data_IF_682699401698
#
_entry.id   IF_682699401698
#
_cell.length_a   1.000
_cell.length_b   1.000
_cell.length_c   1.000
_cell.angle_alpha   90.00
_cell.angle_beta   90.00
_cell.angle_gamma   90.00
#
_symmetry.space_group_name_H-M   'P 1'
#
loop_
_entity.id
_entity.type
_entity.pdbx_description
1 polymer ?
#
# COMPACT_ATOMS: atom_id res chain seq x y z
N UNK A 1 17.10 67.24 -9.95
CA UNK A 1 18.20 68.29 -9.39
C UNK A 1 19.23 67.59 -8.76
N UNK A 2 20.15 67.28 -9.22
CA UNK A 2 21.23 66.88 -8.43
C UNK A 2 21.88 67.14 -7.05
N UNK A 3 22.55 66.48 -6.38
CA UNK A 3 22.75 66.75 -4.87
C UNK A 3 23.94 65.80 -4.03
N UNK A 4 24.81 64.38 -4.35
CA UNK A 4 25.47 64.01 -3.85
C UNK A 4 26.43 64.64 -2.93
N UNK A 5 26.76 64.31 -1.22
CA UNK A 5 28.04 64.50 -1.20
C UNK A 5 28.14 63.67 -0.05
N UNK A 6 29.27 63.37 0.11
CA UNK A 6 29.51 62.00 0.89
C UNK A 6 30.30 62.39 2.70
N UNK A 7 30.25 61.60 3.53
CA UNK A 7 30.79 60.69 4.74
C UNK A 7 31.14 62.31 6.13
N UNK A 8 31.19 61.70 6.80
CA UNK A 8 32.42 60.96 7.59
C UNK A 8 32.26 59.61 8.51
N UNK A 9 32.85 58.71 8.74
CA UNK A 9 32.59 58.03 10.14
C UNK A 9 33.37 58.27 11.45
N UNK A 10 32.98 57.79 12.43
CA UNK A 10 34.20 57.06 13.20
C UNK A 10 33.08 56.33 14.31
N UNK A 11 33.85 55.17 14.37
CA UNK A 11 34.13 54.45 15.87
C UNK A 11 33.03 53.41 16.49
N UNK A 12 33.42 51.84 16.49
CA UNK A 12 32.71 50.76 16.98
C UNK A 12 32.40 51.41 18.43
N UNK A 13 31.48 51.22 19.31
CA UNK A 13 30.95 51.11 20.86
C UNK A 13 30.29 50.02 20.69
N UNK A 14 31.08 49.24 21.88
CA UNK A 14 30.20 47.79 22.04
C UNK A 14 29.47 48.06 22.68
N UNK A 15 27.96 47.80 22.74
CA UNK A 15 27.13 47.75 23.93
C UNK A 15 26.30 46.50 24.03
N UNK A 16 26.99 45.55 24.96
CA UNK A 16 25.70 44.78 25.86
C UNK A 16 24.79 44.73 26.19
N UNK A 17 23.53 44.38 25.15
CA UNK A 17 22.68 44.20 26.22
C UNK A 17 21.57 42.61 26.22
N UNK A 18 21.39 42.61 27.50
CA UNK A 18 21.50 41.87 28.19
C UNK A 18 19.80 40.84 27.37
N UNK A 19 19.23 39.20 27.25
CA UNK A 19 18.66 38.66 27.07
C UNK A 19 17.39 38.85 28.02
N UNK A 20 16.04 39.87 27.39
CA UNK A 20 14.76 39.38 28.37
C UNK A 20 13.45 39.29 27.22
N UNK A 21 13.36 37.81 27.22
CA UNK A 21 12.38 37.32 26.80
C UNK A 21 11.07 38.04 26.23
N UNK A 22 10.68 37.71 24.48
CA UNK A 22 9.57 37.72 24.16
C UNK A 22 9.24 36.52 23.03
N UNK A 23 8.88 34.88 23.20
CA UNK A 23 8.93 34.27 22.26
C UNK A 23 8.30 33.17 22.62
N UNK A 24 7.16 33.54 22.94
CA UNK A 24 6.16 32.28 23.40
C UNK A 24 4.29 32.49 22.26
N UNK A 25 5.08 32.49 20.77
CA UNK A 25 3.69 31.95 20.26
C UNK A 25 4.06 31.30 18.57
N UNK A 26 5.61 31.54 18.27
CA UNK A 26 5.84 30.98 16.90
C UNK A 26 6.27 29.86 16.42
N UNK A 27 6.42 28.94 17.70
CA UNK A 27 7.09 27.52 17.76
C UNK A 27 6.36 26.24 16.87
N UNK A 28 5.31 26.59 17.23
CA UNK A 28 4.10 24.93 16.68
C UNK A 28 3.75 25.34 15.30
N UNK A 29 3.97 26.25 14.53
CA UNK A 29 3.92 26.50 13.42
C UNK A 29 5.08 25.92 12.43
N UNK A 30 6.04 26.51 13.07
CA UNK A 30 7.72 26.45 12.82
C UNK A 30 7.71 24.69 12.91
N UNK A 31 7.96 24.34 13.80
CA UNK A 31 7.69 22.62 13.70
C UNK A 31 7.06 21.67 12.58
N UNK A 32 5.63 22.32 12.59
CA UNK A 32 5.16 21.43 11.50
C UNK A 32 5.85 21.47 10.23
N UNK A 33 6.14 22.67 9.74
CA UNK A 33 6.24 23.21 8.46
C UNK A 33 8.17 22.62 8.21
N UNK A 34 8.55 22.25 9.52
CA UNK A 34 10.22 21.75 9.20
C UNK A 34 9.54 20.36 8.71
N UNK A 35 9.12 19.55 9.47
CA UNK A 35 9.10 18.26 9.62
C UNK A 35 8.42 18.16 8.06
N UNK A 36 7.61 18.49 7.20
CA UNK A 36 7.29 18.55 6.17
C UNK A 36 8.32 19.11 5.02
N UNK A 37 9.11 20.10 5.44
CA UNK A 37 10.29 19.85 4.49
C UNK A 37 11.11 19.49 4.57
N UNK A 38 11.72 18.47 5.77
CA UNK A 38 12.58 17.18 5.83
C UNK A 38 11.85 16.28 4.66
N UNK A 39 10.59 15.67 5.42
CA UNK A 39 10.35 14.69 4.03
C UNK A 39 10.13 15.08 2.84
N UNK A 40 9.88 16.53 2.34
CA UNK A 40 9.73 16.79 0.89
C UNK A 40 11.52 16.65 0.63
N UNK A 41 12.27 17.09 1.66
CA UNK A 41 13.81 17.01 1.24
C UNK A 41 14.02 15.90 0.79
N UNK A 42 14.13 14.74 1.85
CA UNK A 42 14.28 13.17 1.74
C UNK A 42 13.66 12.58 0.87
N UNK A 43 12.35 12.66 0.22
CA UNK A 43 11.69 12.36 -0.76
C UNK A 43 12.23 12.85 -2.06
N UNK A 44 12.86 14.16 -1.63
CA UNK A 44 13.73 14.61 -2.89
C UNK A 44 14.91 14.02 -3.64
N UNK A 45 15.56 13.88 -2.07
CA UNK A 45 16.97 13.35 -2.24
C UNK A 45 17.07 11.52 -2.47
N UNK A 46 15.62 11.14 -2.72
CA UNK A 46 15.42 9.41 -2.99
C UNK A 46 15.18 9.96 -4.46
N UNK A 47 14.12 10.64 -4.92
CA UNK A 47 13.88 11.35 -6.45
C UNK A 47 15.01 11.63 -7.31
N UNK A 48 16.34 12.76 -6.63
CA UNK A 48 17.24 12.96 -7.31
C UNK A 48 18.41 11.98 -7.41
N UNK A 49 18.76 10.97 -6.65
CA UNK A 49 19.58 10.02 -6.91
C UNK A 49 19.14 9.05 -7.58
N UNK A 50 17.67 9.32 -8.30
CA UNK A 50 17.48 8.41 -9.37
C UNK A 50 17.50 9.03 -11.14
N UNK A 51 17.85 10.42 -10.61
CA UNK A 51 18.21 11.14 -12.27
C UNK A 51 19.38 11.37 -12.32
N UNK A 52 20.75 10.81 -11.66
CA UNK A 52 21.52 10.45 -12.28
C UNK A 52 22.07 8.96 -13.33
N UNK A 53 21.95 9.70 -14.44
CA UNK A 53 22.52 8.46 -15.22
C UNK A 53 23.88 7.90 -14.85
N UNK A 54 23.88 6.82 -14.93
CA UNK A 54 24.44 5.86 -14.26
C UNK A 54 25.96 6.13 -14.78
N UNK A 55 26.57 6.90 -13.95
CA UNK A 55 28.15 6.85 -14.43
C UNK A 55 29.16 6.12 -14.13
N UNK A 56 28.47 5.13 -13.88
CA UNK A 56 29.35 3.77 -13.44
C UNK A 56 29.15 2.40 -14.54
N UNK A 57 30.13 1.57 -15.00
CA UNK A 57 29.57 0.79 -15.79
C UNK A 57 28.88 -0.43 -15.49
N UNK A 58 28.60 -0.32 -14.41
CA UNK A 58 28.25 -1.59 -13.80
C UNK A 58 26.98 -1.36 -12.68
N UNK A 59 26.01 -0.29 -12.94
CA UNK A 59 24.58 -0.31 -12.86
C UNK A 59 23.37 0.24 -13.93
N UNK A 60 23.75 -1.25 -14.79
CA UNK A 60 22.39 -1.20 -15.44
C UNK A 60 21.71 -1.75 -14.85
N UNK A 61 20.49 -1.09 -14.31
CA UNK A 61 19.08 -1.99 -14.11
C UNK A 61 18.35 -2.06 -15.72
N UNK A 62 18.09 -3.39 -16.15
CA UNK A 62 17.61 -4.06 -16.94
C UNK A 62 16.46 -3.49 -17.42
N UNK A 63 16.31 -2.54 -18.11
CA UNK A 63 14.78 -2.49 -17.75
C UNK A 63 13.93 -3.40 -19.38
N UNK A 64 13.11 -3.85 -18.09
CA UNK A 64 12.43 -4.86 -19.01
C UNK A 64 11.65 -4.36 -20.47
N UNK A 65 12.39 -5.14 -21.65
CA UNK A 65 12.49 -4.94 -22.91
C UNK A 65 11.01 -5.61 -23.51
N UNK A 66 10.82 -6.46 -23.27
CA UNK A 66 9.90 -7.66 -24.18
C UNK A 66 9.00 -8.50 -23.52
N UNK A 67 7.88 -8.58 -23.57
CA UNK A 67 6.84 -9.08 -23.27
C UNK A 67 7.00 -10.21 -23.50
N UNK A 68 7.35 -10.80 -24.14
CA UNK A 68 7.67 -12.58 -24.04
C UNK A 68 9.50 -12.77 -23.82
N UNK A 69 9.76 -13.49 -23.38
CA UNK A 69 10.91 -14.34 -23.25
C UNK A 69 11.55 -14.97 -24.63
N UNK A 70 11.94 -14.26 -25.49
CA UNK A 70 12.52 -14.43 -26.52
C UNK A 70 13.82 -14.76 -26.79
N UNK A 71 14.24 -15.65 -27.52
CA UNK A 71 15.65 -16.00 -27.96
C UNK A 71 15.27 -15.58 -29.40
N UNK A 72 16.55 -14.19 -29.38
CA UNK A 72 16.77 -13.76 -30.71
C UNK A 72 18.02 -14.18 -31.74
N UNK A 73 17.30 -14.59 -32.75
CA UNK A 73 18.88 -14.73 -34.01
C UNK A 73 19.60 -13.62 -34.59
N UNK A 74 20.98 -14.00 -34.42
CA UNK A 74 21.95 -12.50 -35.18
C UNK A 74 21.42 -12.26 -36.16
N UNK A 75 21.58 -11.00 -36.57
CA UNK A 75 21.41 -10.40 -37.93
C UNK A 75 19.49 -10.02 -38.41
N UNK A 76 18.68 -9.88 -36.72
CA UNK A 76 18.00 -9.17 -37.42
C UNK A 76 17.53 -8.01 -37.04
N UNK A 77 17.36 -6.92 -38.22
CA UNK A 77 17.16 -5.81 -37.99
C UNK A 77 16.01 -5.14 -37.19
N UNK A 78 16.52 -4.56 -35.63
CA UNK A 78 15.63 -3.94 -34.53
C UNK A 78 15.13 -2.78 -35.15
N UNK A 79 13.74 -2.99 -35.47
CA UNK A 79 12.59 -1.97 -35.58
C UNK A 79 12.07 -1.41 -34.71
N UNK A 80 12.50 -1.57 -33.19
CA UNK A 80 12.21 -0.91 -31.93
C UNK A 80 12.61 -1.16 -30.72
N UNK A 81 13.45 0.13 -29.74
CA UNK A 81 14.24 0.26 -28.93
C UNK A 81 13.84 -0.52 -28.01
N UNK A 82 14.64 -1.58 -27.17
CA UNK A 82 15.47 -1.80 -25.98
C UNK A 82 16.65 -2.59 -25.97
N UNK A 83 17.27 -2.15 -24.84
CA UNK A 83 18.75 -2.18 -24.40
C UNK A 83 18.84 -3.44 -23.97
N UNK A 84 19.88 -4.38 -24.54
CA UNK A 84 20.66 -5.26 -24.24
C UNK A 84 21.00 -6.00 -24.74
N UNK A 85 21.99 -6.15 -25.58
CA UNK A 85 23.23 -7.32 -26.49
C UNK A 85 24.39 -6.83 -25.56
N UNK A 86 25.36 -8.27 -24.99
CA UNK A 86 26.74 -8.28 -24.77
C UNK A 86 27.45 -8.65 -25.74
N UNK A 87 28.83 -7.77 -25.75
CA UNK A 87 29.58 -7.95 -26.62
C UNK A 87 30.30 -9.68 -27.00
N UNK A 88 29.62 -10.43 -26.36
CA UNK A 88 30.55 -11.68 -26.39
C UNK A 88 29.67 -12.77 -26.92
N UNK A 89 28.55 -12.29 -28.16
CA UNK A 89 28.59 -13.79 -28.88
C UNK A 89 27.70 -14.60 -28.54
N UNK A 90 26.85 -14.55 -27.06
CA UNK A 90 26.43 -15.58 -26.81
C UNK A 90 24.70 -14.86 -26.53
N UNK A 91 23.78 -16.08 -27.00
CA UNK A 91 22.75 -15.99 -26.75
C UNK A 91 21.88 -16.33 -25.48
N UNK A 92 21.47 -15.01 -25.15
CA UNK A 92 21.13 -15.01 -23.44
C UNK A 92 19.50 -14.42 -23.59
N UNK A 93 18.80 -15.95 -23.11
CA UNK A 93 17.16 -15.43 -22.94
C UNK A 93 17.12 -15.14 -22.03
N UNK A 94 16.34 -13.66 -22.17
CA UNK A 94 15.74 -13.22 -20.75
C UNK A 94 14.51 -13.72 -20.04
N UNK A 95 14.76 -14.56 -19.46
CA UNK A 95 13.92 -15.54 -18.54
C UNK A 95 12.61 -14.65 -17.77
N UNK A 96 12.94 -13.74 -17.39
CA UNK A 96 12.53 -12.72 -16.57
C UNK A 96 10.58 -11.98 -17.73
N UNK A 97 9.47 -12.81 -17.07
CA UNK A 97 8.32 -11.79 -17.67
C UNK A 97 8.37 -10.54 -17.08
N UNK A 98 7.63 -9.43 -18.04
CA UNK A 98 7.75 -7.88 -17.90
C UNK A 98 6.49 -7.94 -17.00
N UNK A 99 6.14 -7.44 -16.13
CA UNK A 99 5.49 -6.71 -15.70
C UNK A 99 3.29 -6.81 -15.95
N UNK A 100 4.02 -5.42 -17.30
CA UNK A 100 3.34 -5.15 -18.03
C UNK A 100 3.39 -6.11 -19.38
N UNK A 101 2.14 -6.49 -19.91
CA UNK A 101 2.08 -7.35 -21.06
C UNK A 101 0.80 -6.97 -21.74
N UNK A 102 1.33 -6.32 -23.06
CA UNK A 102 0.37 -5.81 -23.80
C UNK A 102 -0.69 -6.97 -24.73
N UNK A 103 -0.07 -8.33 -24.88
CA UNK A 103 -0.77 -9.28 -25.16
C UNK A 103 -1.57 -9.77 -24.17
N UNK A 104 -1.20 -9.60 -22.65
CA UNK A 104 -2.19 -10.20 -21.83
C UNK A 104 -3.19 -8.81 -21.75
N UNK A 105 -2.72 -7.35 -22.08
CA UNK A 105 -4.05 -6.56 -21.51
C UNK A 105 -4.99 -7.21 -22.62
N UNK A 106 -4.22 -7.15 -24.05
CA UNK A 106 -5.21 -7.24 -25.09
C UNK A 106 -6.32 -8.24 -24.88
N UNK A 107 -5.90 -9.63 -24.45
CA UNK A 107 -6.46 -11.29 -24.39
C UNK A 107 -7.21 -10.56 -23.56
N UNK A 108 -7.39 -10.13 -21.87
CA UNK A 108 -8.61 -9.48 -21.34
C UNK A 108 -9.02 -8.63 -21.18
N UNK A 109 -9.09 -8.03 -22.73
CA UNK A 109 -9.87 -6.62 -22.78
C UNK A 109 -10.79 -7.78 -24.06
N UNK A 110 -10.15 -7.90 -24.72
CA UNK A 110 -11.13 -9.05 -25.49
C UNK A 110 -12.52 -9.93 -25.12
N UNK A 111 -11.76 -10.62 -23.85
CA UNK A 111 -12.71 -11.36 -23.37
C UNK A 111 -13.28 -10.81 -22.03
N UNK A 112 -13.78 -9.69 -21.83
CA UNK A 112 -13.99 -8.93 -20.93
C UNK A 112 -15.11 -9.50 -20.13
N UNK A 113 -15.97 -9.64 -21.08
CA UNK A 113 -17.99 -10.18 -21.18
C UNK A 113 -17.77 -11.99 -19.95
N UNK A 114 -16.11 -12.43 -20.93
CA UNK A 114 -16.55 -14.21 -20.50
C UNK A 114 -15.62 -13.70 -18.64
N UNK A 115 -14.60 -12.94 -18.75
CA UNK A 115 -13.77 -12.75 -17.09
C UNK A 115 -14.72 -11.96 -16.09
N UNK A 116 -15.62 -11.58 -16.50
CA UNK A 116 -16.26 -9.76 -15.30
C UNK A 116 -15.69 -8.81 -15.20
N UNK A 117 -14.70 -8.70 -15.83
CA UNK A 117 -13.32 -7.57 -15.61
C UNK A 117 -12.58 -7.19 -16.74
N UNK A 118 -12.01 -5.90 -16.82
CA UNK A 118 -11.88 -5.21 -17.50
C UNK A 118 -10.05 -5.19 -17.66
N UNK A 119 -8.56 -5.12 -18.01
CA UNK A 119 -7.70 -4.49 -18.24
C UNK A 119 -7.12 -3.04 -18.75
N UNK A 120 -6.30 -2.62 -17.68
CA UNK A 120 -5.66 -1.02 -18.24
C UNK A 120 -3.75 -1.40 -17.93
N UNK A 121 -3.58 -0.23 -18.90
CA UNK A 121 -1.83 -0.10 -19.09
C UNK A 121 -1.48 0.91 -17.66
N UNK A 122 -0.78 0.60 -16.62
CA UNK A 122 -0.18 1.88 -15.80
C UNK A 122 0.86 1.68 -15.73
N UNK A 123 1.30 2.99 -16.34
CA UNK A 123 2.76 3.24 -16.19
C UNK A 123 3.51 3.30 -15.34
N UNK A 124 3.08 3.11 -14.51
CA UNK A 124 3.78 3.13 -12.44
C UNK A 124 4.44 1.51 -13.05
N UNK A 125 3.79 1.09 -13.65
CA UNK A 125 4.69 -0.55 -13.68
C UNK A 125 5.36 -0.96 -14.91
N UNK A 126 5.59 -0.17 -15.96
CA UNK A 126 6.74 -0.09 -16.69
C UNK A 126 7.78 -0.34 -16.67
N UNK A 127 8.62 -1.13 -17.65
CA UNK A 127 10.15 -1.60 -17.33
C UNK A 127 10.90 -2.83 -16.24
N UNK A 128 9.55 -2.88 -15.20
CA UNK A 128 9.81 -3.39 -14.13
C UNK A 128 9.19 -5.05 -14.62
N UNK A 129 9.98 -6.15 -14.05
CA UNK A 129 9.65 -7.23 -14.07
C UNK A 129 9.13 -8.15 -13.16
N UNK A 130 7.91 -8.91 -13.61
CA UNK A 130 7.21 -9.46 -13.20
C UNK A 130 7.39 -9.95 -11.51
N UNK A 131 8.74 -10.82 -11.30
CA UNK A 131 8.97 -11.09 -10.16
C UNK A 131 9.59 -10.15 -9.24
N UNK A 132 9.93 -8.75 -9.61
CA UNK A 132 9.72 -7.60 -8.51
C UNK A 132 8.39 -6.92 -8.27
N UNK A 133 7.53 -7.11 -9.63
CA UNK A 133 6.01 -6.87 -9.35
C UNK A 133 5.43 -7.31 -8.10
N UNK A 134 5.43 -8.73 -8.32
CA UNK A 134 5.44 -9.57 -6.93
C UNK A 134 6.45 -9.46 -5.74
N UNK A 135 7.41 -9.09 -5.82
CA UNK A 135 8.33 -9.15 -4.53
C UNK A 135 8.00 -7.71 -3.74
N UNK A 136 7.86 -6.57 -4.43
CA UNK A 136 8.02 -5.44 -4.00
C UNK A 136 6.38 -4.73 -3.98
N UNK A 137 5.16 -5.48 -4.32
CA UNK A 137 3.80 -4.70 -4.51
C UNK A 137 3.31 -5.74 -3.75
N UNK A 138 3.31 -6.92 -3.56
CA UNK A 138 2.28 -7.74 -2.68
C UNK A 138 2.67 -7.81 -1.44
N UNK A 139 4.30 -8.52 -0.85
CA UNK A 139 4.99 -8.36 0.13
C UNK A 139 4.38 -8.60 1.40
N UNK A 140 3.38 -9.69 1.53
CA UNK A 140 2.84 -10.09 2.50
C UNK A 140 3.42 -11.52 2.60
N UNK A 141 3.72 -11.80 3.73
CA UNK A 141 4.20 -13.59 4.20
C UNK A 141 3.20 -14.36 4.61
N UNK A 142 3.10 -15.75 4.37
CA UNK A 142 2.05 -17.00 4.73
C UNK A 142 2.04 -16.38 6.03
N UNK A 143 1.13 -16.42 7.09
CA UNK A 143 0.88 -16.48 8.11
C UNK A 143 1.81 -18.04 8.99
N UNK A 144 2.65 -17.40 10.24
CA UNK A 144 3.26 -18.55 10.48
C UNK A 144 1.64 -19.78 10.74
N UNK A 145 2.33 -21.14 11.39
CA UNK A 145 1.12 -22.23 11.81
C UNK A 145 0.60 -22.23 12.79
N UNK A 146 0.83 -21.06 14.36
CA UNK A 146 0.09 -21.11 14.97
C UNK A 146 -1.34 -19.61 14.69
N UNK A 147 -0.16 -18.77 13.90
CA UNK A 147 -1.16 -17.64 13.89
C UNK A 147 -2.35 -18.04 12.74
N UNK A 148 -2.00 -19.02 11.36
CA UNK A 148 -2.48 -19.47 10.85
C UNK A 148 -3.62 -20.36 11.28
N UNK A 149 -3.59 -21.29 12.45
CA UNK A 149 -4.62 -22.21 13.17
C UNK A 149 -5.16 -21.53 14.15
N UNK A 150 -4.89 -20.43 14.29
CA UNK A 150 -6.13 -19.26 15.22
C UNK A 150 -7.42 -19.84 14.92
N UNK A 151 -7.59 -19.72 16.11
CA UNK A 151 -9.34 -20.43 16.41
C UNK A 151 -10.37 -19.64 16.05
N UNK A 152 -11.27 -19.20 15.32
CA UNK A 152 -11.62 -18.23 14.49
C UNK A 152 -12.92 -17.73 15.53
N UNK A 153 -13.39 -16.26 16.19
CA UNK A 153 -14.04 -15.68 16.64
C UNK A 153 -15.32 -16.52 16.39
N UNK A 154 -16.04 -16.39 17.58
CA UNK A 154 -17.87 -17.10 16.92
C UNK A 154 -18.59 -15.63 16.92
N UNK A 155 -18.91 -15.61 15.88
CA UNK A 155 -19.88 -14.42 15.65
C UNK A 155 -21.15 -15.36 15.53
N UNK A 156 -22.42 -14.48 15.84
CA UNK A 156 -23.54 -14.41 15.49
C UNK A 156 -24.67 -13.89 14.41
N UNK A 157 -23.76 -14.10 13.52
CA UNK A 157 -24.94 -12.71 12.17
C UNK A 157 -26.32 -12.81 11.97
N UNK A 158 -26.86 -11.78 12.33
CA UNK A 158 -28.29 -11.31 12.05
C UNK A 158 -28.08 -11.45 10.58
N UNK A 159 -28.98 -12.25 10.11
CA UNK A 159 -29.07 -12.55 8.89
C UNK A 159 -30.00 -11.83 7.86
N UNK A 160 -30.72 -11.71 8.21
CA UNK A 160 -32.04 -10.92 7.77
C UNK A 160 -31.49 -9.14 7.76
N UNK A 161 -30.73 -9.16 8.60
CA UNK A 161 -30.01 -7.63 8.80
C UNK A 161 -28.50 -7.30 7.95
N UNK A 162 -28.22 -8.36 6.93
CA UNK A 162 -27.12 -8.82 5.99
C UNK A 162 -27.99 -8.10 4.63
N UNK A 163 -27.11 -6.67 4.27
CA UNK A 163 -27.93 -6.38 2.94
C UNK A 163 -27.67 -6.97 1.84
N UNK A 164 -28.11 -6.66 0.71
CA UNK A 164 -27.19 -7.32 -0.36
C UNK A 164 -26.04 -6.67 -1.08
N UNK A 165 -26.27 -5.11 -0.50
CA UNK A 165 -25.08 -4.66 -0.79
C UNK A 165 -24.69 -3.68 -0.16
N UNK A 166 -23.17 -3.12 0.39
CA UNK A 166 -23.17 -2.60 1.37
C UNK A 166 -21.90 -1.92 1.29
N UNK A 167 -21.37 -0.40 1.93
CA UNK A 167 -20.10 -0.26 1.60
C UNK A 167 -19.69 1.15 3.14
N UNK A 168 -18.94 0.36 3.62
CA UNK A 168 -18.64 1.34 4.89
C UNK A 168 -18.30 2.93 4.41
N UNK A 169 -18.24 2.54 3.56
CA UNK A 169 -17.25 4.27 3.11
C UNK A 169 -18.70 5.39 2.79
N UNK A 170 -19.84 4.57 2.70
CA UNK A 170 -21.10 5.61 2.24
C UNK A 170 -22.42 4.99 3.67
N UNK A 171 -21.91 4.67 5.09
CA UNK A 171 -22.77 4.30 5.95
C UNK A 171 -22.42 5.75 6.87
N UNK A 172 -24.12 6.47 7.00
CA UNK A 172 -24.31 7.45 7.22
C UNK A 172 -23.37 7.65 8.72
N UNK A 173 -23.52 6.64 9.74
CA UNK A 173 -22.71 6.55 11.05
C UNK A 173 -21.06 6.88 10.90
N UNK A 174 -20.60 6.31 9.59
CA UNK A 174 -19.40 6.54 9.70
C UNK A 174 -19.05 7.21 8.19
N UNK A 175 -19.36 8.63 8.21
CA UNK A 175 -19.03 9.00 7.04
C UNK A 175 -17.57 10.35 7.62
N UNK A 176 -16.81 10.32 6.65
CA UNK A 176 -15.71 10.92 7.06
C UNK A 176 -14.69 10.10 7.78
N UNK A 177 -15.13 8.75 8.30
CA UNK A 177 -14.45 7.61 9.36
C UNK A 177 -14.06 6.31 8.67
N UNK A 178 -14.31 6.49 7.56
CA UNK A 178 -12.83 5.29 6.70
C UNK A 178 -11.87 5.80 5.77
N UNK A 179 -10.90 5.46 6.11
CA UNK A 179 -9.30 6.00 5.19
C UNK A 179 -9.90 5.84 3.80
N UNK A 180 -8.92 6.56 3.00
CA UNK A 180 -8.79 6.36 1.44
C UNK A 180 -7.73 5.30 1.44
N UNK A 181 -7.56 5.30 0.41
CA UNK A 181 -6.39 4.34 -0.28
C UNK A 181 -5.10 5.50 -0.40
N UNK A 182 -4.29 4.31 0.23
CA UNK A 182 -2.42 4.75 0.29
C UNK A 182 -1.97 4.33 -0.50
N UNK A 183 -0.68 4.51 -1.16
CA UNK A 183 0.90 3.80 -1.84
C UNK A 183 1.90 3.32 -1.15
N UNK A 184 1.84 1.94 -1.50
CA UNK A 184 3.18 1.75 -0.72
C UNK A 184 4.15 1.55 -1.22
N UNK A 185 4.29 2.39 -2.51
CA UNK A 185 5.47 2.37 -3.13
C UNK A 185 5.84 1.36 -3.96
N UNK A 186 6.85 1.15 -4.06
CA UNK A 186 7.93 0.05 -4.46
C UNK A 186 8.41 -0.97 -3.44
N UNK A 187 8.06 -0.53 -2.21
CA UNK A 187 8.22 -1.76 -1.09
C UNK A 187 7.03 -2.30 -0.56
N UNK A 188 7.54 -4.15 -0.55
CA UNK A 188 7.03 -4.90 -0.06
C UNK A 188 6.04 -4.91 1.42
N UNK A 189 5.14 -3.82 1.16
CA UNK A 189 4.67 -3.40 2.87
C UNK A 189 2.86 -3.50 2.71
N UNK A 190 2.18 -4.08 1.66
CA UNK A 190 0.79 -4.41 2.23
C UNK A 190 0.11 -5.04 3.66
N UNK A 191 1.14 -5.82 4.18
CA UNK A 191 0.72 -6.64 5.09
C UNK A 191 1.22 -5.41 6.52
N UNK A 192 1.64 -4.43 6.02
CA UNK A 192 1.91 -3.15 6.99
C UNK A 192 0.65 -2.18 6.71
N UNK A 193 0.47 -1.99 5.20
CA UNK A 193 -0.48 -1.01 5.36
C UNK A 193 -1.75 -1.25 5.17
N UNK A 194 -2.15 -2.59 5.12
CA UNK A 194 -3.77 -2.92 5.28
C UNK A 194 -3.85 -3.06 6.70
N UNK A 195 -2.97 -3.63 7.51
CA UNK A 195 -3.15 -3.99 9.38
C UNK A 195 -3.33 -2.41 9.95
N UNK A 196 -2.49 -1.40 9.64
CA UNK A 196 -2.83 0.56 9.76
C UNK A 196 -4.19 0.83 9.34
N UNK A 197 -4.75 0.29 7.92
CA UNK A 197 -5.61 1.11 7.23
C UNK A 197 -6.85 0.45 8.27
N UNK A 198 -6.94 -1.03 8.64
CA UNK A 198 -8.25 -1.51 9.43
C UNK A 198 -7.86 -1.07 10.91
N UNK A 199 -6.99 -0.72 11.48
CA UNK A 199 -6.54 -0.12 12.72
C UNK A 199 -7.33 0.68 13.11
N UNK A 200 -6.70 1.87 11.79
CA UNK A 200 -7.34 3.41 12.25
C UNK A 200 -8.50 3.85 11.89
N UNK A 201 -8.93 2.66 10.63
CA UNK A 201 -10.72 2.73 10.24
C UNK A 201 -11.58 2.89 11.47
N UNK A 202 -10.79 1.70 12.05
CA UNK A 202 -11.61 0.76 13.39
C UNK A 202 -11.68 2.18 15.00
N UNK A 203 -9.85 2.72 14.51
CA UNK A 203 -10.46 3.97 16.01
C UNK A 203 -11.17 5.20 15.46
N UNK A 204 -11.36 5.22 14.18
CA UNK A 204 -11.84 6.62 13.72
C UNK A 204 -13.50 6.38 13.64
N UNK A 205 -13.71 5.35 13.58
CA UNK A 205 -15.53 4.44 14.17
C UNK A 205 -15.51 4.75 15.64
N UNK A 206 -14.76 4.61 15.95
CA UNK A 206 -14.78 4.35 17.74
C UNK A 206 -14.90 5.70 18.36
N UNK A 207 -13.71 6.62 18.15
CA UNK A 207 -13.45 7.77 18.47
C UNK A 207 -13.93 8.77 17.89
N UNK A 208 -15.04 8.36 16.92
CA UNK A 208 -15.47 9.89 16.14
C UNK A 208 -14.86 11.06 15.69
N UNK A 209 -12.67 10.54 15.72
CA UNK A 209 -12.03 11.07 15.74
C UNK A 209 -11.78 10.93 14.04
N UNK A 210 -12.36 11.85 13.15
CA UNK A 210 -12.12 12.12 11.68
C UNK A 210 -10.27 12.57 11.54
N UNK A 211 -9.73 12.19 10.28
CA UNK A 211 -8.29 12.09 10.49
C UNK A 211 -7.38 11.81 10.97
N UNK A 212 -7.31 10.41 11.39
CA UNK A 212 -6.07 9.65 12.01
C UNK A 212 -5.33 9.21 10.58
N UNK A 213 -4.29 9.21 10.39
CA UNK A 213 -3.61 8.14 9.59
C UNK A 213 -1.84 8.03 10.17
N UNK A 214 -2.13 6.91 10.32
CA UNK A 214 -1.34 6.10 11.06
C UNK A 214 0.27 5.78 10.44
N UNK A 215 1.08 6.30 10.87
CA UNK A 215 2.95 5.90 10.30
C UNK A 215 3.10 4.27 10.00
N UNK A 216 3.21 4.22 8.71
CA UNK A 216 3.51 2.69 7.96
C UNK A 216 4.93 2.60 8.28
N UNK A 217 5.72 4.26 7.64
CA UNK A 217 7.33 3.64 8.48
C UNK A 217 7.81 3.97 9.93
N UNK A 218 7.15 3.79 10.93
CA UNK A 218 7.22 3.82 12.32
C UNK A 218 6.94 1.87 12.39
N UNK A 219 6.11 1.80 11.84
CA UNK A 219 5.86 0.23 11.74
C UNK A 219 6.56 -0.60 10.95
N UNK A 220 6.90 0.26 10.09
CA UNK A 220 8.12 -0.76 9.42
C UNK A 220 9.62 -0.76 10.15
N UNK A 221 10.08 -0.19 10.38
CA UNK A 221 11.47 0.59 10.93
C UNK A 221 11.44 0.10 12.58
N UNK A 222 10.60 -0.16 13.23
CA UNK A 222 10.15 -0.09 14.55
C UNK A 222 9.98 -1.56 14.49
N UNK A 223 9.03 -2.57 14.14
CA UNK A 223 8.74 -3.56 13.79
C UNK A 223 10.11 -4.75 14.73
N UNK A 224 9.89 -5.66 15.11
CA UNK A 224 10.68 -6.81 15.47
C UNK A 224 10.01 -8.33 15.02
N UNK A 225 10.55 -9.36 14.30
CA UNK A 225 11.84 -9.02 13.71
C UNK A 225 12.33 -7.82 12.66
N UNK A 226 13.19 -7.45 12.79
CA UNK A 226 13.56 -6.48 11.51
C UNK A 226 12.90 -7.13 10.09
N UNK A 227 12.88 -6.08 9.28
CA UNK A 227 12.17 -6.44 8.01
C UNK A 227 12.65 -5.49 6.86
N UNK A 228 12.46 -5.65 5.85
CA UNK A 228 12.95 -4.93 4.54
C UNK A 228 12.11 -4.80 3.45
N UNK A 229 12.42 -4.29 2.45
CA UNK A 229 11.44 -4.13 1.84
C UNK A 229 10.57 -5.64 0.64
N UNK A 230 11.05 -6.73 0.94
CA UNK A 230 10.74 -7.64 0.34
C UNK A 230 9.55 -7.96 1.07
N UNK A 231 9.18 -7.68 2.11
CA UNK A 231 7.73 -8.34 2.76
C UNK A 231 7.89 -8.57 4.41
N UNK A 232 6.61 -9.09 4.89
CA UNK A 232 6.61 -9.03 6.33
C UNK A 232 5.35 -9.82 6.78
N UNK A 233 5.49 -10.05 8.08
CA UNK A 233 4.16 -10.84 8.63
C UNK A 233 2.80 -10.40 9.33
N UNK A 234 1.44 -10.48 8.95
CA UNK A 234 0.73 -9.70 9.42
C UNK A 234 0.66 -9.83 11.16
N UNK A 235 0.81 -10.99 11.90
CA UNK A 235 1.32 -11.20 12.80
C UNK A 235 2.05 -10.36 13.72
N UNK A 236 3.29 -9.60 12.99
CA UNK A 236 4.30 -9.10 12.98
C UNK A 236 3.77 -7.18 13.28
N UNK A 237 3.18 -6.88 12.55
CA UNK A 237 2.08 -5.82 12.30
C UNK A 237 0.99 -5.69 13.48
N UNK A 238 0.33 -6.58 13.91
CA UNK A 238 -0.73 -6.91 14.84
C UNK A 238 -0.09 -6.66 16.18
N UNK A 239 1.11 -7.77 16.46
CA UNK A 239 1.79 -7.65 17.79
C UNK A 239 2.77 -6.60 17.81
N UNK A 240 2.84 -5.92 17.47
CA UNK A 240 3.53 -4.40 17.32
C UNK A 240 2.93 -3.19 17.61
N UNK A 241 1.65 -3.25 16.98
CA UNK A 241 0.26 -2.37 17.53
C UNK A 241 -0.27 -2.59 18.31
N UNK A 242 0.40 -3.62 19.36
CA UNK A 242 -0.83 -4.20 20.55
C UNK A 242 -0.16 -3.59 21.43
N UNK A 243 1.59 -4.15 21.03
CA UNK A 243 3.12 -4.26 22.44
C UNK A 243 2.91 -2.65 22.35
N UNK A 244 3.49 -2.27 21.27
CA UNK A 244 4.30 -0.74 21.12
C UNK A 244 3.63 0.46 20.53
N UNK A 245 2.37 0.10 19.58
CA UNK A 245 1.45 1.11 19.12
C UNK A 245 2.47 1.88 17.96
N UNK A 246 1.86 2.96 17.21
CA UNK A 246 2.23 3.77 16.16
C UNK A 246 1.68 5.17 16.55
N UNK A 247 2.62 5.92 15.87
CA UNK A 247 2.32 7.52 15.67
C UNK A 247 1.67 8.17 14.55
N UNK A 248 1.10 9.16 14.18
CA UNK A 248 0.81 9.83 13.11
C UNK A 248 1.53 9.52 12.18
N UNK A 249 1.42 9.91 10.99
CA UNK A 249 2.41 9.90 9.71
C UNK A 249 2.82 10.75 9.69
N UNK A 250 2.63 12.01 9.73
CA UNK A 250 2.92 13.31 10.27
C UNK A 250 4.35 13.53 10.89
N UNK A 251 4.60 12.75 12.28
CA UNK A 251 5.48 12.63 12.86
C UNK A 251 6.83 11.18 12.24
N UNK A 252 6.11 10.79 11.84
CA UNK A 252 6.84 9.35 11.23
C UNK A 252 6.82 9.21 9.30
N UNK A 253 7.35 10.13 8.92
CA UNK A 253 6.36 10.07 7.20
C UNK A 253 7.49 8.78 6.68
N UNK A 254 6.71 8.04 5.86
CA UNK A 254 6.87 7.08 4.85
C UNK A 254 7.54 7.50 3.87
N UNK A 255 8.97 7.00 3.67
CA UNK A 255 10.05 6.84 2.57
C UNK A 255 10.36 5.40 2.23
N UNK A 256 10.08 4.33 2.51
CA UNK A 256 10.73 2.72 2.45
C UNK A 256 9.91 3.01 0.70
N UNK A 257 8.65 3.49 0.68
CA UNK A 257 8.51 3.38 -0.74
C UNK A 257 8.87 3.80 -2.20
N UNK A 258 9.84 5.06 -1.74
CA UNK A 258 10.42 5.12 -2.68
C UNK A 258 11.72 5.00 -2.69
N UNK A 259 12.36 5.39 -1.64
CA UNK A 259 14.23 4.43 -1.40
C UNK A 259 14.34 3.11 -1.57
N UNK A 260 13.01 2.20 -1.68
CA UNK A 260 13.31 0.87 -1.53
C UNK A 260 13.98 0.40 -0.83
N UNK A 261 13.97 0.99 0.86
CA UNK A 261 14.62 0.19 1.66
C UNK A 261 13.78 0.65 3.35
N UNK A 262 14.15 -0.30 4.30
CA UNK A 262 13.52 -0.03 5.23
C UNK A 262 14.63 0.92 6.14
N UNK A 263 14.45 2.33 6.91
CA UNK A 263 15.13 2.71 7.81
C UNK A 263 15.54 2.28 9.10
N UNK A 264 16.78 2.59 10.00
CA UNK A 264 16.41 1.39 11.15
C UNK A 264 15.59 2.34 12.16
N UNK A 265 14.94 1.87 13.31
CA UNK A 265 13.94 2.60 13.80
C UNK A 265 14.75 3.78 14.55
N UNK A 266 14.31 5.18 14.26
CA UNK A 266 14.32 6.25 14.89
C UNK A 266 13.70 6.01 16.66
N UNK A 267 13.95 6.20 17.19
CA UNK A 267 13.45 6.76 18.77
C UNK A 267 13.79 7.79 19.32
N UNK A 268 13.71 8.87 18.43
CA UNK A 268 13.97 10.07 18.59
C UNK A 268 12.47 10.90 19.76
N UNK A 269 12.30 11.38 20.66
CA UNK A 269 11.52 11.18 21.35
C UNK A 269 10.50 12.84 20.45
N UNK A 270 10.12 11.98 19.83
CA UNK A 270 8.60 13.00 19.30
C UNK A 270 7.47 13.10 19.93
N UNK A 271 7.25 13.87 20.99
CA UNK A 271 5.73 13.75 21.41
C UNK A 271 4.42 13.61 20.91
N UNK A 272 4.62 12.91 19.77
CA UNK A 272 2.91 12.24 19.44
C UNK A 272 2.43 11.11 20.12
N UNK A 273 1.39 11.64 20.32
CA UNK A 273 0.23 10.63 20.39
C UNK A 273 1.21 9.04 19.64
N UNK A 274 0.93 8.02 20.26
CA UNK A 274 1.01 6.69 19.89
C UNK A 274 -0.47 6.06 20.23
N UNK A 275 -0.87 5.41 18.88
CA UNK A 275 -2.06 4.24 18.66
C UNK A 275 -2.19 3.14 19.06
N UNK A 276 -2.15 2.55 20.10
CA UNK A 276 -2.04 0.62 19.87
C UNK A 276 -3.81 0.31 20.15
N UNK A 277 -3.36 -0.85 19.08
CA UNK A 277 -4.64 -1.51 19.20
C UNK A 277 -5.46 -2.57 20.28
N UNK A 278 -6.49 -3.15 20.49
CA UNK A 278 -6.47 -4.49 20.87
C UNK A 278 -5.92 -5.92 20.33
N UNK A 279 -6.07 -6.81 20.73
CA UNK A 279 -5.50 -8.47 20.67
C UNK A 279 -6.43 -8.53 19.10
N UNK A 280 -5.72 -8.73 18.19
CA UNK A 280 -6.35 -9.30 16.56
C UNK A 280 -6.86 -10.37 17.02
N UNK A 281 -8.30 -10.62 15.90
CA UNK A 281 -8.43 -12.18 15.90
C UNK A 281 -8.89 -12.48 14.63
N UNK A 282 -9.37 -13.61 14.70
CA UNK A 282 -9.27 -14.17 12.91
C UNK A 282 -10.87 -14.30 13.12
N UNK A 283 -11.61 -14.30 12.02
CA UNK A 283 -12.50 -14.18 11.48
C UNK A 283 -13.34 -15.73 10.62
N UNK A 284 -14.43 -16.21 10.72
CA UNK A 284 -14.34 -17.31 10.15
C UNK A 284 -14.67 -17.20 9.00
N UNK A 285 -13.64 -18.24 8.05
CA UNK A 285 -14.20 -17.92 6.44
C UNK A 285 -15.74 -18.14 5.81
N UNK A 286 -16.50 -18.15 6.81
CA UNK A 286 -17.98 -17.74 5.93
C UNK A 286 -18.12 -16.77 5.79
N UNK A 287 -18.89 -16.29 4.40
CA UNK A 287 -19.24 -15.45 3.76
C UNK A 287 -19.60 -13.88 4.87
N UNK A 288 -20.89 -14.71 5.76
CA UNK A 288 -21.94 -14.42 6.13
C UNK A 288 -21.39 -13.49 7.88
N UNK A 289 -20.46 -14.35 8.04
CA UNK A 289 -19.24 -13.65 8.89
C UNK A 289 -18.40 -12.67 9.24
N UNK A 290 -18.08 -12.50 7.54
CA UNK A 290 -16.74 -11.54 7.26
C UNK A 290 -18.09 -10.22 6.88
N UNK A 291 -19.31 -10.06 6.36
CA UNK A 291 -19.86 -9.34 6.15
C UNK A 291 -20.93 -8.66 7.41
N UNK A 292 -20.63 -9.68 8.58
CA UNK A 292 -21.44 -8.90 9.71
C UNK A 292 -20.38 -8.71 10.34
N UNK A 293 -19.20 -8.97 10.56
CA UNK A 293 -18.14 -7.64 11.29
C UNK A 293 -18.21 -6.63 10.42
N UNK A 294 -18.23 -6.65 9.18
CA UNK A 294 -17.71 -4.70 8.22
C UNK A 294 -19.00 -4.21 8.82
N UNK A 295 -20.09 -5.15 8.54
CA UNK A 295 -21.55 -3.92 8.98
C UNK A 295 -21.26 -3.18 10.42
N UNK A 296 -20.87 -4.21 11.35
CA UNK A 296 -21.16 -4.27 12.51
C UNK A 296 -20.06 -2.99 13.18
N UNK A 297 -18.85 -3.40 12.89
CA UNK A 297 -17.48 -2.63 13.08
C UNK A 297 -16.34 -2.51 12.61
N UNK A 298 -17.18 -2.22 11.02
CA UNK A 298 -16.11 -1.65 9.99
C UNK A 298 -15.23 -2.74 9.48
N UNK A 299 -13.96 -2.38 8.15
CA UNK A 299 -13.38 -2.60 7.62
C UNK A 299 -12.48 -3.83 8.32
N UNK A 300 -11.88 -4.50 7.68
CA UNK A 300 -11.66 -5.94 7.61
C UNK A 300 -10.28 -6.52 6.75
N UNK A 301 -9.01 -6.84 7.39
CA UNK A 301 -8.24 -7.16 6.51
C UNK A 301 -8.21 -8.38 6.12
N UNK A 302 -7.74 -9.01 5.11
CA UNK A 302 -8.07 -9.91 4.12
C UNK A 302 -6.32 -10.95 3.52
N UNK A 303 -5.85 -11.75 3.67
CA UNK A 303 -5.16 -12.40 2.50
C UNK A 303 -5.65 -12.79 1.85
N UNK A 304 -5.07 -12.60 0.49
CA UNK A 304 -5.24 -13.23 -0.91
C UNK A 304 -3.95 -13.39 -1.77
N UNK A 305 -4.24 -14.28 -2.46
CA UNK A 305 -2.60 -15.03 -3.80
C UNK A 305 -3.21 -13.52 -4.94
N UNK A 306 -1.93 -13.39 -5.46
CA UNK A 306 -2.09 -12.38 -6.81
C UNK A 306 -0.78 -12.79 -7.69
N UNK A 307 -1.77 -12.63 -8.81
CA UNK A 307 -1.53 -13.56 -9.97
C UNK A 307 -1.17 -12.19 -10.74
N UNK A 308 -0.64 -12.76 -12.12
CA UNK A 308 0.21 -11.40 -13.02
C UNK A 308 -1.10 -10.59 -13.58
N UNK A 309 -2.35 -11.13 -14.04
CA UNK A 309 -3.39 -10.67 -14.48
C UNK A 309 -3.89 -9.53 -13.32
N UNK A 310 -4.03 -9.64 -11.99
CA UNK A 310 -4.66 -8.72 -11.15
C UNK A 310 -3.59 -6.87 -11.33
N UNK A 311 -2.63 -6.96 -11.67
CA UNK A 311 -1.78 -5.64 -11.95
C UNK A 311 -2.21 -4.95 -13.05
N UNK A 312 -2.96 -5.43 -13.70
CA UNK A 312 -3.61 -5.15 -15.18
C UNK A 312 -5.01 -4.32 -14.80
N UNK A 313 -5.89 -4.99 -13.67
CA UNK A 313 -7.02 -4.57 -13.07
C UNK A 313 -7.52 -3.30 -13.53
N UNK A 314 -8.42 -2.85 -14.20
CA UNK A 314 -9.29 -1.50 -14.32
C UNK A 314 -10.66 -1.50 -13.30
N UNK A 315 -12.06 -2.43 -13.79
CA UNK A 315 -13.22 -2.45 -13.34
C UNK A 315 -13.85 -3.71 -13.58
N UNK A 316 -14.61 -4.26 -13.12
CA UNK A 316 -15.77 -5.23 -13.14
C UNK A 316 -15.38 -6.04 -11.77
N UNK A 317 -15.85 -7.20 -11.93
CA UNK A 317 -15.51 -8.31 -10.96
C UNK A 317 -14.19 -9.37 -11.03
N UNK A 318 -13.41 -8.82 -10.66
CA UNK A 318 -12.01 -9.88 -10.52
C UNK A 318 -12.27 -10.87 -10.59
N UNK A 319 -12.11 -12.12 -11.19
CA UNK A 319 -12.40 -13.37 -10.86
C UNK A 319 -10.16 -14.23 -10.90
N UNK A 320 -10.26 -15.23 -10.26
CA UNK A 320 -8.52 -15.74 -9.86
C UNK A 320 -8.49 -16.40 -11.30
N UNK A 321 -7.95 -16.55 -11.83
CA UNK A 321 -7.04 -17.81 -12.43
C UNK A 321 -6.96 -18.74 -12.51
N UNK A 322 -7.12 -19.69 -12.83
CA UNK A 322 -7.17 -21.38 -12.88
C UNK A 322 -5.91 -21.49 -12.73
N UNK A 323 -4.67 -21.53 -11.71
CA UNK A 323 -3.08 -21.56 -11.68
C UNK A 323 -2.86 -23.25 -12.86
N UNK A 324 -2.13 -22.74 -13.87
CA UNK A 324 -0.95 -23.68 -13.97
C UNK A 324 0.20 -23.83 -13.21
N UNK A 325 1.08 -25.02 -12.95
CA UNK A 325 1.40 -25.42 -12.16
C UNK A 325 3.29 -24.67 -12.32
N UNK A 326 2.78 -23.55 -13.46
CA UNK A 326 4.08 -23.01 -13.60
C UNK A 326 3.82 -21.53 -13.26
N UNK A 327 2.60 -21.07 -12.70
CA UNK A 327 2.57 -19.45 -12.69
C UNK A 327 2.78 -19.58 -10.98
N UNK A 328 4.22 -18.21 -11.48
CA UNK A 328 4.67 -17.51 -10.30
C UNK A 328 3.16 -16.48 -9.64
N UNK A 329 2.88 -16.80 -8.73
CA UNK A 329 2.13 -15.86 -7.16
C UNK A 329 3.00 -15.75 -6.32
N UNK A 330 2.07 -14.50 -5.62
CA UNK A 330 2.84 -14.03 -4.23
C UNK A 330 1.18 -13.92 -3.24
N UNK A 331 1.60 -13.49 -2.20
CA UNK A 331 0.81 -13.19 -1.13
C UNK A 331 0.36 -11.72 -0.87
N UNK A 332 -0.64 -11.51 -0.90
CA UNK A 332 -0.62 -10.16 -0.04
C UNK A 332 -2.09 -9.92 0.57
N UNK A 333 -1.60 -8.72 1.19
CA UNK A 333 -3.16 -8.32 2.23
C UNK A 333 -3.47 -6.67 1.94
N UNK A 334 -4.72 -7.23 1.91
CA UNK A 334 -5.50 -5.89 1.79
C UNK A 334 -6.67 -5.44 2.73
N UNK A 335 -7.68 -4.53 2.72
CA UNK A 335 -8.76 -4.10 3.18
C UNK A 335 -9.73 -4.70 2.79
N UNK A 336 -11.26 -5.33 3.22
CA UNK A 336 -12.15 -4.83 2.55
C UNK A 336 -13.34 -4.40 3.51
N UNK A 337 -13.89 -3.54 2.43
CA UNK A 337 -14.53 -1.98 3.08
C UNK A 337 -16.50 -2.65 2.87
N UNK A 338 -16.34 -3.08 1.78
CA UNK A 338 -17.91 -3.96 1.52
C UNK A 338 -18.21 -5.11 -0.08
N UNK A 339 -19.20 -4.80 0.03
CA UNK A 339 -20.07 -5.90 -0.99
C UNK A 339 -21.05 -5.33 -1.71
N UNK A 340 -21.33 -6.73 -2.58
CA UNK A 340 -21.88 -5.77 -3.67
C UNK A 340 -22.80 -7.28 -4.66
N UNK A 341 -23.30 -7.11 -5.19
CA UNK A 341 -24.14 -7.75 -6.53
C UNK A 341 -23.78 -6.95 -8.17
N UNK A 342 -23.05 -7.40 -9.01
CA UNK A 342 -23.43 -6.76 -10.33
C UNK A 342 -24.41 -7.86 -11.22
N UNK A 343 -24.93 -6.85 -11.44
CA UNK A 343 -26.49 -7.76 -12.48
C UNK A 343 -26.22 -7.10 -13.83
N UNK A 344 -26.39 -8.32 -14.08
CA UNK A 344 -25.95 -8.44 -16.06
C UNK A 344 -27.24 -8.78 -16.94
N UNK A 345 -27.38 -8.22 -18.00
CA UNK A 345 -28.81 -9.32 -18.45
C UNK A 345 -28.48 -10.19 -19.42
N UNK A 346 -27.04 -10.31 -19.37
CA UNK A 346 -26.58 -11.68 -19.78
C UNK A 346 -26.39 -12.78 -19.47
N UNK A 347 -25.74 -12.79 -17.90
CA UNK A 347 -24.92 -13.51 -16.96
C UNK A 347 -26.22 -13.28 -15.79
N UNK A 348 -25.85 -14.44 -14.98
CA UNK A 348 -26.43 -14.74 -13.51
C UNK A 348 -25.42 -13.75 -12.89
N UNK A 349 -26.25 -12.83 -11.70
CA UNK A 349 -25.74 -11.62 -10.81
C UNK A 349 -24.46 -12.74 -9.80
N UNK A 350 -23.45 -11.69 -10.11
CA UNK A 350 -22.09 -11.16 -9.58
C UNK A 350 -22.26 -11.01 -8.20
N UNK A 351 -21.62 -12.06 -6.76
CA UNK A 351 -21.47 -11.51 -5.91
C UNK A 351 -19.98 -10.61 -5.53
N UNK A 352 -19.74 -10.12 -5.21
CA UNK A 352 -18.44 -8.99 -5.25
C UNK A 352 -18.16 -8.95 -3.42
N UNK A 353 -16.52 -9.01 -2.65
CA UNK A 353 -16.30 -7.79 -2.27
C UNK A 353 -15.78 -6.64 -2.78
N UNK A 354 -15.52 -5.70 -2.50
CA UNK A 354 -14.83 -3.97 -2.29
C UNK A 354 -14.05 -4.23 -1.65
N UNK A 355 -12.62 -3.97 -2.13
CA UNK A 355 -11.40 -4.29 -1.48
C UNK A 355 -10.48 -2.82 -1.79
N UNK A 356 -9.85 -2.35 -0.92
CA UNK A 356 -9.08 -1.24 -1.07
C UNK A 356 -7.91 -1.40 -1.23
N UNK A 357 -6.63 -1.50 -2.12
CA UNK A 357 -5.52 -1.79 -2.12
C UNK A 357 -4.63 -0.94 -1.97
N UNK A 358 -3.19 -1.34 -1.67
CA UNK A 358 -2.62 -0.01 -1.17
C UNK A 358 -1.35 0.24 -2.79
N UNK A 359 -2.02 0.57 -3.69
CA UNK A 359 -1.10 0.89 -4.97
C UNK A 359 -1.46 2.32 -5.35
N UNK A 360 -1.94 2.79 -4.76
CA UNK A 360 -2.42 4.26 -4.75
C UNK A 360 -3.45 4.38 -5.65
N UNK A 361 -4.24 5.56 -5.68
CA UNK A 361 -5.57 6.26 -6.53
C UNK A 361 -5.62 5.92 -7.66
N UNK A 362 -4.53 5.59 -8.22
CA UNK A 362 -4.21 5.71 -9.88
C UNK A 362 -4.98 4.37 -10.34
N UNK A 363 -4.75 3.26 -9.34
CA UNK A 363 -4.85 1.62 -10.18
C UNK A 363 -6.30 1.52 -9.78
N UNK A 364 -6.78 0.97 -10.76
CA UNK A 364 -8.31 -0.40 -10.82
C UNK A 364 -9.38 1.08 -10.06
N UNK A 365 -10.36 1.24 -9.78
CA UNK A 365 -11.46 1.69 -9.49
C UNK A 365 -11.34 2.54 -8.24
N UNK A 366 -10.38 3.72 -8.83
CA UNK A 366 -9.54 4.74 -7.81
C UNK A 366 -8.76 4.48 -6.79
N UNK A 367 -8.34 3.25 -6.82
CA UNK A 367 -7.42 2.31 -5.67
C UNK A 367 -8.39 1.06 -5.61
N UNK A 368 -9.92 1.04 -5.28
CA UNK A 368 -10.30 -0.09 -5.06
C UNK A 368 -10.41 -1.00 -6.16
N UNK A 369 -10.82 -2.46 -6.25
CA UNK A 369 -10.68 -3.05 -6.73
C UNK A 369 -12.25 -3.81 -6.28
N UNK A 370 -13.10 -4.59 -7.41
CA UNK A 370 -13.97 -6.02 -6.88
C UNK A 370 -13.80 -7.34 -7.18
N UNK A 371 -13.35 -8.06 -6.28
CA UNK A 371 -13.41 -9.57 -6.78
C UNK A 371 -14.36 -10.42 -5.92
N UNK A 372 -14.44 -11.49 -6.63
CA UNK A 372 -15.61 -12.94 -6.86
C UNK A 372 -15.85 -13.04 -4.79
N UNK A 373 -17.23 -12.99 -4.83
CA UNK A 373 -17.37 -13.44 -3.04
C UNK A 373 -18.23 -14.90 -3.53
N UNK A 374 -17.76 -15.29 -2.54
CA UNK A 374 -18.72 -16.62 -2.29
C UNK A 374 -17.79 -18.06 -2.90
N UNK A 375 -16.97 -17.68 -3.62
CA UNK A 375 -16.02 -18.86 -4.07
C UNK A 375 -14.43 -19.14 -3.66
N UNK A 376 -14.21 -17.95 -2.17
CA UNK A 376 -12.90 -17.98 -1.70
C UNK A 376 -12.29 -17.98 -3.00
N UNK A 377 -12.42 -17.04 -3.95
CA UNK A 377 -11.24 -16.17 -4.88
C UNK A 377 -10.45 -15.89 -4.48
N UNK A 378 -9.49 -16.49 -4.94
CA UNK A 378 -7.94 -16.01 -4.24
C UNK A 378 -7.42 -16.39 -3.13
N UNK A 379 -8.13 -17.20 -2.28
CA UNK A 379 -8.37 -17.18 -0.96
C UNK A 379 -8.34 -16.35 -0.10
N UNK A 380 -9.48 -15.28 -0.44
CA UNK A 380 -9.86 -14.08 -0.13
C UNK A 380 -10.20 -14.08 1.59
N UNK A 381 -11.00 -14.99 1.43
CA UNK A 381 -11.99 -15.43 2.29
C UNK A 381 -11.68 -16.22 3.61
N UNK A 382 -10.16 -17.21 3.36
CA UNK A 382 -9.51 -17.97 3.80
C UNK A 382 -8.80 -17.62 5.07
N UNK A 383 -8.27 -16.12 5.25
CA UNK A 383 -7.48 -15.76 6.22
C UNK A 383 -8.11 -14.43 6.42
N UNK A 384 -9.17 -13.77 7.39
CA UNK A 384 -9.50 -12.45 7.19
C UNK A 384 -9.51 -12.36 9.25
N UNK A 385 -8.54 -10.83 9.09
CA UNK A 385 -8.29 -10.48 10.59
C UNK A 385 -9.10 -9.40 11.14
N UNK A 386 -9.45 -8.91 12.08
CA UNK A 386 -9.76 -7.80 12.58
C UNK A 386 -9.42 -7.56 14.46
N UNK A 387 -9.64 -6.49 14.46
CA UNK A 387 -9.58 -5.48 16.01
C UNK A 387 -10.66 -5.06 16.18
N UNK A 388 -10.89 -5.58 17.89
CA UNK A 388 -12.52 -5.03 18.68
C UNK A 388 -11.96 -3.38 18.86
N UNK A 389 -12.64 -2.61 18.68
CA UNK A 389 -12.14 -1.13 19.34
C UNK A 389 -12.21 -0.89 20.78
N UNK A 390 -11.18 -0.68 21.31
CA UNK A 390 -11.59 0.23 23.03
C UNK A 390 -12.19 0.70 23.14
N UNK A 391 -13.27 0.01 24.17
CA UNK A 391 -14.53 0.68 24.90
C UNK A 391 -13.58 1.16 26.02
N UNK A 392 -12.70 1.29 26.54
CA UNK A 392 -12.13 1.57 27.89
C UNK A 392 -11.57 2.90 27.83
N UNK A 393 -12.98 4.29 27.50
CA UNK A 393 -13.47 5.62 27.21
C UNK A 393 -14.72 5.96 27.97
N UNK A 394 -14.78 5.38 28.99
CA UNK A 394 -16.03 5.77 30.08
C UNK A 394 -15.54 5.59 31.41
N UNK A 395 -14.50 6.46 31.85
CA UNK A 395 -13.89 6.85 33.04
C UNK A 395 -13.02 8.30 32.90
#
# INVERSE_FOLDING_TARGET
MDGTMTAPFPSTTTVSVTATTFASRKTKTMGKRIATMTAALTSARCAWGRFQTPTSPGERRDLCASTMARCWRLGSTLSTAMSACVKTGRLTCEEDQCLVDEELIRSVQQNSLRHGWTSANYSMFWGRKLKEGLALRTGTFLPQTMTYNMKPSLLRPVLHRIPMEFDARYKPEWEGLISGVRDQGWCGTSWAFSSLDVAQDREMILSGQSSITLSAQELLSCTFPRVDCKGGYVENAWGSLKKQGVMEETCYPYTSGFCENVPSCSRESNHCKKYKTQPVYRISSKVENIQWEILTEGPVQALMTVHRDLFLYKSGVYNCPQTDAQDITAMHSVRIVGWGVEYSSMYAPVKYWVVANSWGTTWGENGFFKIQRGTNACGIESFVLAVRGRKDRMV
#
